data_IF_237130842265
#
_entry.id   IF_237130842265
#
_cell.length_a   1.000
_cell.length_b   1.000
_cell.length_c   1.000
_cell.angle_alpha   90.00
_cell.angle_beta   90.00
_cell.angle_gamma   90.00
#
_symmetry.space_group_name_H-M   'P 1'
#
loop_
_entity.id
_entity.type
_entity.pdbx_description
1 polymer ?
#
# COMPACT_ATOMS: atom_id res chain seq x y z
N UNK A 1 -30.72 37.20 46.28
CA UNK A 1 -31.60 35.45 45.35
C UNK A 1 -31.35 35.49 44.19
N UNK A 2 -30.17 36.08 43.28
CA UNK A 2 -29.94 36.31 42.22
C UNK A 2 -28.28 35.83 41.58
N UNK A 3 -27.49 35.52 42.81
CA UNK A 3 -26.12 35.04 42.25
C UNK A 3 -25.95 34.05 42.23
N UNK A 4 -27.00 32.92 42.77
CA UNK A 4 -26.61 31.85 42.68
C UNK A 4 -27.20 31.07 41.36
N UNK A 5 -28.13 31.79 41.09
CA UNK A 5 -28.95 30.68 39.76
C UNK A 5 -28.18 31.48 38.06
N UNK A 6 -27.29 32.68 38.48
CA UNK A 6 -26.19 32.96 37.56
C UNK A 6 -25.13 31.91 37.22
N UNK A 7 -24.50 31.83 38.99
CA UNK A 7 -23.58 30.57 38.67
C UNK A 7 -23.70 29.36 38.00
N UNK A 8 -25.13 29.03 38.65
CA UNK A 8 -25.11 27.41 38.46
C UNK A 8 -25.42 27.19 36.59
N UNK A 9 -26.40 28.46 36.00
CA UNK A 9 -26.20 28.62 34.74
C UNK A 9 -24.96 28.35 33.64
N UNK A 10 -24.11 29.45 34.27
CA UNK A 10 -22.77 29.44 33.79
C UNK A 10 -21.80 28.10 34.00
N UNK A 11 -22.14 27.42 34.76
CA UNK A 11 -21.30 25.94 35.01
C UNK A 11 -22.06 25.18 34.08
N UNK A 12 -23.30 25.38 34.01
CA UNK A 12 -24.34 24.34 32.90
C UNK A 12 -23.81 24.74 31.21
N UNK A 13 -23.46 25.86 31.38
CA UNK A 13 -23.43 26.19 29.54
C UNK A 13 -22.08 25.59 29.70
N UNK A 14 -20.53 25.49 30.56
CA UNK A 14 -19.33 25.09 30.37
C UNK A 14 -19.41 24.13 30.10
N UNK A 15 -20.06 23.17 31.06
CA UNK A 15 -20.52 21.56 30.89
C UNK A 15 -20.94 21.34 29.73
N UNK A 16 -21.68 21.82 29.11
CA UNK A 16 -22.44 21.57 28.08
C UNK A 16 -21.38 21.70 26.60
N UNK A 17 -20.63 23.02 26.35
CA UNK A 17 -19.51 23.16 25.82
C UNK A 17 -18.56 22.26 26.22
N UNK A 18 -18.22 22.03 27.11
CA UNK A 18 -17.07 20.86 27.14
C UNK A 18 -17.51 19.44 26.66
N UNK A 19 -18.82 18.90 26.60
CA UNK A 19 -19.39 17.65 26.11
C UNK A 19 -19.19 17.59 24.90
N UNK A 20 -19.49 18.86 24.01
CA UNK A 20 -19.47 19.63 23.05
C UNK A 20 -18.59 19.25 22.43
N UNK A 21 -17.32 19.23 22.72
CA UNK A 21 -15.93 19.56 22.52
C UNK A 21 -15.28 17.80 22.60
N UNK A 22 -15.83 16.93 23.34
CA UNK A 22 -15.83 16.04 23.69
C UNK A 22 -16.12 15.06 21.96
N UNK A 23 -17.22 15.64 21.87
CA UNK A 23 -18.04 14.66 20.43
C UNK A 23 -17.24 14.61 19.36
N UNK A 24 -16.56 15.82 18.94
CA UNK A 24 -15.83 16.24 17.92
C UNK A 24 -14.94 15.48 17.49
N UNK A 25 -13.46 14.96 19.03
CA UNK A 25 -12.87 14.31 18.66
C UNK A 25 -12.21 12.88 17.72
N UNK A 26 -13.75 12.68 17.80
CA UNK A 26 -14.12 11.15 16.73
C UNK A 26 -14.28 11.01 15.37
N UNK A 27 -13.70 11.60 14.83
CA UNK A 27 -13.93 11.43 13.30
C UNK A 27 -13.30 11.77 12.37
N UNK A 28 -11.56 11.64 12.00
CA UNK A 28 -10.84 11.59 10.76
C UNK A 28 -9.57 10.47 11.04
N UNK A 29 -9.77 9.83 10.46
CA UNK A 29 -8.64 9.18 10.22
C UNK A 29 -8.08 9.86 8.69
N UNK A 30 -6.86 10.36 9.34
CA UNK A 30 -5.68 11.53 8.52
C UNK A 30 -6.02 10.76 7.55
N UNK A 31 -6.15 10.98 6.32
CA UNK A 31 -5.69 11.21 5.21
C UNK A 31 -4.86 11.60 5.01
N UNK A 32 -3.64 10.58 5.31
CA UNK A 32 -2.16 10.90 5.17
C UNK A 32 -1.49 11.45 4.15
N UNK A 33 -1.64 12.78 3.55
CA UNK A 33 -1.08 13.50 2.39
C UNK A 33 0.04 12.76 1.99
N UNK A 34 1.07 12.50 2.60
CA UNK A 34 2.01 11.70 2.04
C UNK A 34 2.06 11.08 0.63
N UNK A 35 3.62 11.45 0.18
CA UNK A 35 3.75 10.90 -1.19
C UNK A 35 3.63 8.87 -0.89
N UNK A 36 2.34 8.82 -2.30
CA UNK A 36 2.10 6.99 -1.81
C UNK A 36 3.61 6.45 -2.26
N UNK A 37 3.59 5.25 -2.03
CA UNK A 37 4.81 4.15 -2.68
C UNK A 37 4.06 3.51 -3.36
N UNK A 38 5.05 3.69 -4.38
CA UNK A 38 5.00 3.12 -5.75
C UNK A 38 5.54 1.81 -6.22
N UNK A 39 4.34 1.07 -5.84
CA UNK A 39 4.81 -0.44 -6.38
C UNK A 39 4.73 -1.15 -7.76
N UNK A 40 5.53 -1.28 -8.06
CA UNK A 40 5.65 -2.26 -9.56
C UNK A 40 5.49 -3.59 -9.21
N UNK A 41 4.58 -4.39 -9.87
CA UNK A 41 3.89 -5.97 -9.95
C UNK A 41 3.91 -6.17 -10.87
N UNK A 42 4.62 -7.73 -11.20
CA UNK A 42 4.76 -8.44 -12.37
C UNK A 42 3.50 -8.93 -12.65
N UNK A 43 2.45 -9.83 -12.02
CA UNK A 43 1.03 -10.03 -12.39
C UNK A 43 -0.22 -9.32 -11.45
N UNK A 44 -1.35 -9.49 -12.39
CA UNK A 44 -2.61 -8.72 -11.94
C UNK A 44 -3.08 -9.22 -10.48
N UNK A 45 -2.61 -10.21 -10.02
CA UNK A 45 -3.36 -11.21 -8.99
C UNK A 45 -2.09 -10.35 -7.82
N UNK A 46 -0.81 -10.17 -8.30
CA UNK A 46 -0.23 -9.85 -7.15
C UNK A 46 -0.68 -8.11 -7.08
N UNK A 47 -0.87 -7.51 -8.29
CA UNK A 47 -1.60 -6.51 -8.30
C UNK A 47 -3.10 -5.80 -7.12
N UNK A 48 -3.81 -6.75 -7.31
CA UNK A 48 -4.96 -7.19 -6.58
C UNK A 48 -4.30 -7.12 -4.95
N UNK A 49 -3.79 -8.12 -5.07
CA UNK A 49 -2.91 -8.12 -3.42
C UNK A 49 -2.26 -7.17 -2.74
N UNK A 50 -1.41 -6.31 -3.86
CA UNK A 50 -0.89 -5.27 -2.43
C UNK A 50 -2.03 -4.07 -2.73
N UNK A 51 -2.87 -3.97 -3.55
CA UNK A 51 -3.89 -2.48 -3.48
C UNK A 51 -4.76 -3.21 -2.51
N UNK A 52 -5.21 -4.17 -2.06
CA UNK A 52 -5.89 -4.93 -1.02
C UNK A 52 -5.28 -4.55 0.53
N UNK A 53 -4.00 -5.01 0.03
CA UNK A 53 -3.21 -4.74 1.63
C UNK A 53 -2.64 -3.05 1.79
N UNK A 54 -2.43 -2.73 1.18
CA UNK A 54 -1.29 -0.85 1.09
C UNK A 54 -3.11 0.05 1.12
N UNK A 55 -4.12 -0.36 0.56
CA UNK A 55 -5.12 0.59 0.50
C UNK A 55 -4.83 2.06 -0.53
N UNK A 56 -4.49 3.07 0.36
CA UNK A 56 -4.72 4.50 -0.10
C UNK A 56 -3.02 4.94 0.19
N UNK A 57 -2.15 4.34 0.54
CA UNK A 57 -0.62 4.27 0.98
C UNK A 57 -0.10 4.14 -0.28
N UNK A 58 -0.60 2.95 -1.35
CA UNK A 58 -0.06 2.56 -2.33
C UNK A 58 -0.21 3.02 -3.24
N UNK A 59 0.33 3.60 -4.93
CA UNK A 59 -0.05 3.46 -5.91
C UNK A 59 0.47 2.43 -6.99
N UNK A 60 -0.11 1.46 -7.37
CA UNK A 60 0.58 -0.09 -7.63
C UNK A 60 0.32 0.38 -9.83
N UNK A 61 1.55 -0.26 -10.22
CA UNK A 61 1.62 -0.64 -11.58
C UNK A 61 1.96 -1.59 -12.01
N UNK A 62 0.89 -2.46 -12.56
CA UNK A 62 1.58 -3.73 -12.64
C UNK A 62 1.98 -3.97 -14.16
N UNK A 63 2.62 -4.54 -14.80
CA UNK A 63 3.42 -5.16 -15.78
C UNK A 63 2.55 -6.05 -17.06
N UNK A 64 2.11 -6.88 -16.43
CA UNK A 64 1.42 -8.29 -17.36
C UNK A 64 -0.48 -7.61 -17.29
N UNK A 65 -1.05 -7.47 -17.92
CA UNK A 65 -2.70 -7.36 -18.44
C UNK A 65 -3.13 -8.79 -17.82
N UNK A 66 -4.68 -8.71 -17.75
CA UNK A 66 -5.17 -10.01 -17.89
C UNK A 66 -4.84 -10.84 -19.36
N UNK A 67 -4.56 -12.11 -18.92
CA UNK A 67 -5.01 -13.12 -20.18
C UNK A 67 -3.40 -13.55 -20.12
N UNK A 68 -2.36 -12.40 -19.85
CA UNK A 68 -0.62 -12.89 -20.10
C UNK A 68 -0.01 -13.96 -19.64
N UNK A 69 0.83 -14.89 -20.40
CA UNK A 69 1.14 -16.18 -19.55
C UNK A 69 2.28 -15.41 -19.01
N UNK A 70 2.86 -15.38 -17.54
CA UNK A 70 3.93 -14.81 -16.87
C UNK A 70 5.17 -15.37 -17.67
N UNK A 71 5.41 -16.96 -17.73
CA UNK A 71 6.28 -17.94 -18.03
C UNK A 71 6.59 -16.87 -19.23
N UNK A 72 5.79 -16.91 -20.62
CA UNK A 72 6.25 -16.56 -21.61
C UNK A 72 6.60 -14.51 -21.65
N UNK A 73 6.06 -14.28 -20.87
CA UNK A 73 6.49 -12.35 -20.44
C UNK A 73 8.12 -12.09 -21.17
N UNK A 74 8.17 -11.22 -22.10
CA UNK A 74 9.22 -9.94 -21.72
C UNK A 74 9.36 -9.09 -21.60
N UNK A 75 9.89 -8.34 -20.72
CA UNK A 75 9.68 -6.94 -20.40
C UNK A 75 10.18 -6.12 -21.59
N UNK A 76 9.54 -5.02 -21.90
CA UNK A 76 9.17 -4.03 -22.71
C UNK A 76 10.63 -2.92 -22.06
N UNK A 77 11.35 -2.00 -22.97
CA UNK A 77 11.64 -0.83 -22.17
C UNK A 77 10.73 -0.07 -21.39
N UNK A 78 9.88 -0.17 -21.87
CA UNK A 78 8.63 0.99 -21.00
C UNK A 78 8.72 0.63 -19.48
N UNK A 79 8.68 -1.06 -19.42
CA UNK A 79 8.29 -2.18 -18.28
C UNK A 79 9.81 -1.71 -17.68
N UNK A 80 10.71 -1.66 -18.21
CA UNK A 80 11.79 -1.52 -17.45
C UNK A 80 12.09 -0.20 -16.62
N UNK A 81 11.52 0.82 -16.93
CA UNK A 81 11.22 2.25 -16.72
C UNK A 81 10.16 1.87 -15.60
N UNK A 82 9.34 1.58 -15.80
CA UNK A 82 8.41 1.33 -14.80
C UNK A 82 9.04 0.75 -13.22
N UNK A 83 9.86 -0.25 -13.66
CA UNK A 83 10.52 -0.96 -12.43
C UNK A 83 11.46 0.15 -12.24
N UNK A 84 12.55 0.42 -12.55
CA UNK A 84 13.32 1.72 -12.65
C UNK A 84 12.59 2.59 -11.76
N UNK A 85 11.68 3.17 -11.72
CA UNK A 85 10.90 4.12 -11.04
C UNK A 85 10.04 3.93 -10.08
N UNK A 86 10.08 2.03 -9.91
CA UNK A 86 9.14 1.82 -8.31
C UNK A 86 10.33 1.81 -7.16
N UNK A 87 9.42 2.27 -6.05
CA UNK A 87 9.48 2.07 -4.52
C UNK A 87 9.46 0.94 -4.19
N UNK A 88 9.17 -0.15 -4.66
CA UNK A 88 9.17 -1.59 -3.82
C UNK A 88 8.73 -2.41 -5.59
N UNK A 89 9.22 -3.44 -5.51
CA UNK A 89 8.96 -4.13 -6.72
C UNK A 89 8.31 -5.63 -6.44
N UNK A 90 7.31 -6.42 -6.80
CA UNK A 90 6.68 -7.17 -6.49
C UNK A 90 6.43 -8.56 -7.16
N UNK A 91 7.27 -9.58 -7.59
CA UNK A 91 7.24 -10.78 -8.19
C UNK A 91 6.49 -11.93 -7.87
N UNK A 92 5.95 -13.32 -8.61
CA UNK A 92 5.93 -14.29 -8.02
C UNK A 92 6.67 -15.16 -7.45
N UNK A 93 8.14 -15.35 -8.04
CA UNK A 93 9.03 -15.86 -8.35
C UNK A 93 9.00 -17.35 -8.57
N UNK A 94 9.26 -18.46 -8.18
CA UNK A 94 9.20 -20.19 -8.28
C UNK A 94 9.41 -20.10 -9.75
N UNK A 95 10.19 -19.56 -10.29
CA UNK A 95 10.21 -19.21 -11.83
C UNK A 95 9.32 -19.06 -12.99
N UNK A 96 7.90 -18.33 -12.14
CA UNK A 96 6.98 -17.88 -12.69
C UNK A 96 7.18 -16.82 -14.05
N UNK A 97 8.05 -16.21 -13.46
CA UNK A 97 8.67 -14.82 -14.25
C UNK A 97 10.23 -15.15 -15.11
N UNK A 98 10.12 -16.27 -15.19
CA UNK A 98 11.66 -16.95 -15.79
C UNK A 98 12.69 -15.78 -16.77
N UNK A 99 11.90 -15.46 -17.54
CA UNK A 99 12.53 -14.07 -18.55
C UNK A 99 12.79 -12.83 -18.49
N UNK A 100 12.67 -13.08 -16.88
CA UNK A 100 12.57 -11.59 -16.10
C UNK A 100 13.62 -11.96 -15.24
N UNK A 101 14.31 -12.78 -15.01
CA UNK A 101 15.05 -13.26 -13.73
C UNK A 101 16.23 -12.48 -13.92
N UNK A 102 16.91 -12.29 -15.03
CA UNK A 102 18.35 -11.42 -15.03
C UNK A 102 17.83 -10.09 -14.88
N UNK A 103 17.07 -9.37 -14.99
CA UNK A 103 16.32 -8.28 -14.98
C UNK A 103 16.28 -8.29 -13.39
N UNK A 104 15.63 -8.91 -12.55
CA UNK A 104 15.47 -8.81 -10.98
C UNK A 104 17.06 -8.82 -10.38
N UNK A 105 17.58 -9.78 -10.85
CA UNK A 105 19.25 -10.14 -10.19
C UNK A 105 19.94 -8.61 -10.58
N UNK A 106 19.62 -7.83 -11.73
CA UNK A 106 20.44 -6.71 -12.01
C UNK A 106 20.06 -5.14 -11.09
N UNK A 107 18.48 -5.23 -10.83
CA UNK A 107 17.93 -4.44 -10.05
C UNK A 107 17.78 -4.62 -8.38
N UNK A 108 18.17 -6.07 -8.35
CA UNK A 108 18.92 -6.20 -6.72
C UNK A 108 20.26 -5.62 -6.31
N UNK A 109 20.95 -6.28 -7.31
CA UNK A 109 22.38 -5.55 -7.45
C UNK A 109 22.52 -4.04 -7.42
N UNK A 110 21.32 -3.14 -7.58
CA UNK A 110 21.30 -1.79 -7.86
C UNK A 110 20.83 -1.55 -6.34
N UNK A 111 20.79 -1.85 -5.51
CA UNK A 111 19.69 -2.25 -3.94
C UNK A 111 18.03 -1.83 -4.04
N UNK A 112 17.45 -2.27 -5.42
CA UNK A 112 16.43 -2.29 -5.10
C UNK A 112 15.31 -2.71 -4.48
N UNK A 113 14.43 -2.13 -4.17
CA UNK A 113 13.43 -2.71 -3.11
C UNK A 113 13.03 -4.05 -4.03
N UNK A 114 12.99 -5.05 -4.11
CA UNK A 114 12.26 -6.42 -5.00
C UNK A 114 11.97 -7.55 -3.32
N UNK A 115 10.65 -7.47 -3.73
CA UNK A 115 10.30 -8.89 -2.64
C UNK A 115 9.77 -10.20 -3.67
N UNK A 116 10.57 -11.23 -3.60
CA UNK A 116 10.38 -12.41 -4.36
C UNK A 116 8.72 -13.26 -3.33
N UNK A 117 7.58 -13.34 -3.89
CA UNK A 117 6.49 -13.60 -2.94
C UNK A 117 7.25 -15.22 -2.69
N UNK A 118 7.43 -16.09 -4.08
CA UNK A 118 7.84 -17.57 -3.82
C UNK A 118 8.83 -17.85 -2.92
N UNK A 119 9.41 -17.00 -2.12
CA UNK A 119 10.57 -17.25 -1.06
C UNK A 119 10.10 -17.16 0.07
N UNK A 120 8.90 -16.22 0.21
CA UNK A 120 8.18 -15.90 1.85
C UNK A 120 7.23 -17.21 1.74
N UNK A 121 7.03 -18.10 0.94
CA UNK A 121 5.80 -19.30 0.63
C UNK A 121 6.67 -20.15 1.67
N UNK A 122 5.80 -20.99 2.61
CA UNK A 122 6.12 -22.33 3.08
C UNK A 122 6.30 -23.54 1.38
N UNK A 123 7.32 -23.94 1.99
CA UNK A 123 7.92 -24.74 0.86
C UNK A 123 7.35 -26.02 0.53
N UNK A 124 6.69 -26.18 2.07
CA UNK A 124 6.14 -27.64 2.23
C UNK A 124 4.68 -27.94 2.09
N UNK A 125 4.16 -26.44 1.99
CA UNK A 125 2.79 -26.45 1.04
C UNK A 125 2.78 -26.41 -0.69
N UNK A 126 3.62 -26.38 -0.89
CA UNK A 126 3.95 -25.92 -2.34
C UNK A 126 3.97 -27.24 -3.17
N UNK A 127 3.05 -27.83 -3.88
CA UNK A 127 2.66 -28.97 -4.85
C UNK A 127 3.06 -29.02 -5.81
#
# INVERSE_FOLDING_TARGET
MSKNNVLTKLNLVIAVCVAMMLLISCGKGGASSGKKIKVTTTTTMLSDLVKTIGGDRVEVTGLMGEGVDPHLYSASAGDIEKLGNADIIVYGGLHLEGKMTEIFEKLTSQNKNILNVGDKLDKSKIH
#
